data_IF_236318646240
#
_entry.id   IF_236318646240
#
_cell.length_a   1.000
_cell.length_b   1.000
_cell.length_c   1.000
_cell.angle_alpha   90.00
_cell.angle_beta   90.00
_cell.angle_gamma   90.00
#
_symmetry.space_group_name_H-M   'P 1'
#
loop_
_entity.id
_entity.type
_entity.pdbx_description
1 polymer ?
#
# COMPACT_ATOMS: atom_id res chain seq x y z
N UNK A 1 16.25 -7.31 8.10
CA UNK A 1 15.44 -6.71 7.22
C UNK A 1 13.98 -5.75 7.78
N UNK A 2 13.71 -5.01 7.65
CA UNK A 2 12.65 -4.03 8.39
C UNK A 2 11.27 -4.53 8.60
N UNK A 3 10.72 -5.27 8.32
CA UNK A 3 9.75 -5.96 8.36
C UNK A 3 10.45 -7.40 9.78
N UNK A 4 11.67 -7.78 9.63
CA UNK A 4 11.97 -8.56 10.45
C UNK A 4 12.92 -7.89 12.12
N UNK A 5 12.53 -6.80 12.34
CA UNK A 5 13.22 -5.74 13.52
C UNK A 5 12.01 -5.62 14.55
N UNK A 6 10.85 -6.26 14.01
CA UNK A 6 9.54 -5.87 15.32
C UNK A 6 9.50 -4.50 15.85
N UNK A 7 9.98 -3.86 15.12
CA UNK A 7 9.91 -2.54 15.85
C UNK A 7 9.32 -1.20 14.66
N UNK A 8 7.83 -0.81 15.19
CA UNK A 8 7.04 0.03 14.40
C UNK A 8 8.08 1.76 14.03
N UNK A 9 9.44 1.53 14.93
CA UNK A 9 10.14 2.82 14.39
C UNK A 9 10.85 2.59 12.52
N UNK A 10 10.81 1.12 12.14
CA UNK A 10 11.07 1.71 10.77
C UNK A 10 10.61 1.62 9.55
N UNK A 11 9.17 0.52 9.66
CA UNK A 11 8.39 0.14 9.28
C UNK A 11 7.14 1.54 8.41
N UNK A 12 7.20 2.54 9.48
CA UNK A 12 6.16 3.53 9.37
C UNK A 12 7.15 4.34 8.18
N UNK A 13 8.55 4.82 8.56
CA UNK A 13 8.96 6.05 7.46
C UNK A 13 9.18 5.32 6.13
N UNK A 14 9.64 4.17 6.21
CA UNK A 14 9.69 2.99 4.67
C UNK A 14 8.36 2.90 4.59
N UNK A 15 6.83 2.65 4.71
CA UNK A 15 5.93 3.09 4.09
C UNK A 15 5.73 4.16 3.44
N UNK A 16 5.68 5.75 4.35
CA UNK A 16 5.87 6.46 3.53
C UNK A 16 6.82 6.84 2.43
N UNK A 17 7.45 6.74 2.54
CA UNK A 17 8.86 6.82 1.31
C UNK A 17 8.22 5.74 0.24
N UNK A 18 7.95 4.58 0.07
CA UNK A 18 7.64 3.85 -0.69
C UNK A 18 6.12 4.04 -1.14
N UNK A 19 5.61 4.80 -0.36
CA UNK A 19 4.05 5.02 -0.94
C UNK A 19 4.26 6.95 -1.68
N UNK A 20 5.34 7.32 -1.73
CA UNK A 20 5.45 8.47 -2.51
C UNK A 20 6.45 8.21 -3.98
N UNK A 21 6.62 6.42 -3.84
CA UNK A 21 7.15 6.30 -4.72
C UNK A 21 5.97 5.81 -6.10
N UNK A 22 5.00 5.73 -5.55
CA UNK A 22 3.64 5.05 -6.23
C UNK A 22 3.52 6.11 -7.28
N UNK A 23 3.38 7.57 -6.63
CA UNK A 23 2.91 8.72 -7.54
C UNK A 23 4.49 9.32 -8.78
N UNK A 24 4.79 8.35 -9.08
CA UNK A 24 5.89 8.70 -9.76
C UNK A 24 5.43 8.93 -11.26
N UNK A 25 5.99 9.65 -12.17
CA UNK A 25 5.64 9.63 -13.64
C UNK A 25 6.20 8.29 -14.18
N UNK A 26 7.04 7.00 -13.55
CA UNK A 26 7.64 6.03 -14.33
C UNK A 26 6.80 5.18 -14.00
N UNK A 27 5.78 3.91 -15.18
CA UNK A 27 5.29 3.09 -14.59
C UNK A 27 5.84 2.26 -13.88
N UNK A 28 6.83 2.01 -14.10
CA UNK A 28 7.73 0.90 -13.65
C UNK A 28 8.22 1.65 -11.81
N UNK A 29 7.95 2.52 -12.07
CA UNK A 29 8.33 2.91 -10.58
C UNK A 29 7.29 2.81 -9.56
N UNK A 30 6.24 3.22 -10.21
CA UNK A 30 4.56 2.70 -9.38
C UNK A 30 4.49 1.49 -9.31
N UNK A 31 4.59 0.36 -10.16
CA UNK A 31 4.35 -1.01 -9.95
C UNK A 31 5.35 -1.69 -9.18
N UNK A 32 6.48 -0.78 -8.82
CA UNK A 32 7.50 -1.71 -7.70
C UNK A 32 7.27 -0.93 -6.48
N UNK A 33 6.37 0.56 -6.33
CA UNK A 33 6.20 0.68 -4.85
C UNK A 33 4.92 -0.20 -4.61
N UNK A 34 4.11 -0.09 -5.33
CA UNK A 34 2.79 -0.93 -5.26
C UNK A 34 2.86 -2.50 -4.88
N UNK A 35 4.39 -3.17 -5.17
CA UNK A 35 4.62 -4.54 -4.72
C UNK A 35 5.24 -4.33 -3.68
N UNK A 36 5.66 -3.16 -3.34
CA UNK A 36 6.32 -3.32 -1.95
C UNK A 36 5.75 -2.65 -1.18
N UNK A 37 4.50 -2.33 -1.18
CA UNK A 37 3.53 -2.14 -0.21
C UNK A 37 2.57 -3.24 0.00
N UNK A 38 2.44 -4.27 -0.99
CA UNK A 38 1.95 -5.80 -1.05
C UNK A 38 2.93 -6.47 -0.08
N UNK A 39 4.21 -6.41 -0.35
CA UNK A 39 4.85 -7.33 0.92
C UNK A 39 4.87 -6.74 2.10
N UNK A 40 4.83 -5.47 2.39
CA UNK A 40 4.67 -4.65 3.93
C UNK A 40 3.54 -5.32 4.26
N UNK A 41 2.15 -5.20 3.58
CA UNK A 41 1.37 -5.57 4.21
C UNK A 41 1.34 -7.56 4.47
N UNK A 42 1.47 -8.02 3.31
CA UNK A 42 1.51 -9.93 3.66
C UNK A 42 2.43 -10.05 4.72
N UNK A 43 4.07 -9.08 5.34
CA UNK A 43 4.30 -9.31 6.40
C UNK A 43 4.11 -8.93 7.74
N UNK A 44 3.59 -7.45 7.49
CA UNK A 44 2.73 -7.10 9.01
C UNK A 44 1.71 -7.71 9.52
N UNK A 45 0.90 -7.88 8.48
CA UNK A 45 -0.32 -8.32 8.65
C UNK A 45 -1.42 -7.47 9.88
N UNK A 46 -1.66 -7.53 10.73
CA UNK A 46 -2.55 -6.97 11.56
C UNK A 46 -1.69 -5.68 11.74
N UNK A 47 -0.26 -5.82 11.97
CA UNK A 47 0.75 -4.76 12.35
C UNK A 47 0.46 -3.35 11.25
N UNK A 48 0.08 -3.74 10.20
CA UNK A 48 -0.33 -3.06 8.94
C UNK A 48 -1.30 -2.02 9.23
N UNK A 49 -2.48 -2.32 10.35
CA UNK A 49 -3.70 -1.94 10.25
C UNK A 49 -3.40 0.09 10.78
N UNK A 50 -1.99 0.03 11.46
CA UNK A 50 -2.26 1.41 11.95
C UNK A 50 -1.43 2.08 10.38
N UNK A 51 -0.92 1.60 9.53
CA UNK A 51 -0.89 2.55 8.48
C UNK A 51 -1.88 2.51 7.30
N UNK A 52 -3.54 1.68 7.68
CA UNK A 52 -4.04 2.16 6.49
C UNK A 52 -4.58 3.60 6.01
N UNK A 53 -4.80 4.67 7.35
CA UNK A 53 -4.77 6.03 7.32
C UNK A 53 -4.19 6.90 6.08
N UNK A 54 -3.03 6.40 6.22
CA UNK A 54 -1.63 6.82 5.21
C UNK A 54 -2.19 6.65 3.59
N UNK A 55 -2.19 4.79 3.62
CA UNK A 55 -1.72 4.05 2.69
C UNK A 55 -3.00 4.18 1.62
N UNK A 56 -4.59 4.85 2.30
CA UNK A 56 -5.83 4.37 1.27
C UNK A 56 -5.61 5.89 0.36
N UNK A 57 -5.46 7.40 0.73
CA UNK A 57 -5.30 8.22 -0.03
C UNK A 57 -4.36 7.69 -1.02
N UNK A 58 -3.34 7.11 -0.85
CA UNK A 58 -2.90 6.54 -2.51
C UNK A 58 -3.20 5.86 -3.06
N UNK A 59 -3.97 4.87 -2.53
CA UNK A 59 -4.45 3.64 -3.19
C UNK A 59 -5.47 4.44 -4.21
N UNK A 60 -6.67 5.33 -3.87
CA UNK A 60 -7.61 6.45 -4.00
C UNK A 60 -6.90 6.78 -5.63
N UNK A 61 -6.03 7.52 -5.51
CA UNK A 61 -5.23 7.63 -6.88
C UNK A 61 -5.24 7.38 -7.39
N UNK A 62 -4.24 6.17 -7.19
CA UNK A 62 -3.56 4.92 -8.47
C UNK A 62 -5.02 3.98 -9.03
N UNK A 63 -6.22 3.88 -8.40
CA UNK A 63 -7.27 3.37 -8.60
C UNK A 63 -7.77 4.30 -9.70
N UNK A 64 -7.70 5.09 -9.79
CA UNK A 64 -8.02 6.23 -11.10
C UNK A 64 -6.76 6.21 -12.04
N UNK A 65 -5.70 5.40 -11.73
CA UNK A 65 -4.47 5.63 -12.70
C UNK A 65 -4.72 5.00 -14.41
N UNK A 66 -3.97 5.89 -15.38
CA UNK A 66 -4.22 5.23 -16.76
C UNK A 66 -3.79 4.12 -16.55
N UNK A 67 -2.49 3.85 -16.60
CA UNK A 67 -2.66 2.37 -16.57
C UNK A 67 -3.11 1.36 -16.10
N UNK A 68 -3.36 0.03 -16.59
CA UNK A 68 -4.41 -0.93 -16.21
C UNK A 68 -3.61 -1.54 -15.23
N UNK A 69 -2.56 -2.17 -15.43
CA UNK A 69 -1.60 -2.88 -14.77
C UNK A 69 -1.21 -2.24 -12.85
N UNK A 70 -1.07 -1.39 -12.48
CA UNK A 70 -1.16 -0.04 -11.76
C UNK A 70 -2.57 -0.32 -10.83
N UNK A 71 -3.72 -0.02 -11.78
CA UNK A 71 -4.83 -0.11 -11.46
C UNK A 71 -5.50 -1.28 -10.77
N UNK A 72 -4.97 -2.39 -11.30
CA UNK A 72 -5.36 -3.98 -11.42
C UNK A 72 -4.59 -4.28 -9.68
N UNK A 73 -3.38 -3.88 -10.05
CA UNK A 73 -2.65 -3.73 -8.71
C UNK A 73 -3.09 -3.31 -7.10
N UNK A 74 -3.42 -1.84 -7.42
CA UNK A 74 -4.00 -1.29 -6.25
C UNK A 74 -5.45 -1.55 -5.78
N UNK A 75 -6.52 -1.87 -7.24
CA UNK A 75 -7.66 -2.98 -6.45
C UNK A 75 -6.96 -4.02 -5.57
N UNK A 76 -6.24 -5.17 -5.88
CA UNK A 76 -5.45 -6.51 -5.00
C UNK A 76 -5.19 -6.12 -3.85
N UNK A 77 -4.40 -4.91 -3.62
CA UNK A 77 -4.09 -4.61 -2.23
C UNK A 77 -5.43 -4.08 -1.40
N UNK A 78 -5.78 -3.41 -1.90
CA UNK A 78 -7.12 -2.73 -1.59
C UNK A 78 -8.03 -3.88 -0.77
N UNK A 79 -8.54 -4.48 -1.68
CA UNK A 79 -9.15 -5.99 -1.38
C UNK A 79 -8.54 -6.86 -0.24
N UNK A 80 -7.38 -6.96 -0.29
CA UNK A 80 -6.18 -7.80 0.74
C UNK A 80 -6.25 -7.16 2.02
N UNK A 81 -6.50 -5.76 2.34
CA UNK A 81 -6.69 -4.81 3.11
C UNK A 81 -8.34 -5.10 3.89
N UNK A 82 -8.76 -4.59 3.00
CA UNK A 82 -10.28 -5.10 3.36
C UNK A 82 -10.53 -6.21 4.20
N UNK A 83 -9.94 -7.60 3.60
CA UNK A 83 -9.65 -8.77 3.98
C UNK A 83 -9.30 -8.29 5.79
N UNK A 84 -7.94 -7.84 5.57
CA UNK A 84 -7.82 -8.16 6.62
C UNK A 84 -8.10 -7.06 7.95
N UNK A 85 -8.66 -5.75 7.58
CA UNK A 85 -9.79 -5.05 8.46
C UNK A 85 -11.17 -5.77 8.69
N UNK A 86 -11.39 -6.38 8.02
CA UNK A 86 -12.91 -7.13 8.23
C UNK A 86 -13.90 -5.98 7.60
N UNK A 87 -13.54 -4.87 7.05
CA UNK A 87 -14.46 -3.75 6.62
C UNK A 87 -14.19 -3.30 5.73
N UNK A 88 -15.52 -2.57 4.53
CA UNK A 88 -15.25 -1.89 3.46
C UNK A 88 -14.34 -0.63 3.73
N UNK A 89 -13.67 -0.57 3.03
CA UNK A 89 -12.21 0.55 3.12
C UNK A 89 -12.79 1.33 1.92
N UNK A 90 -13.50 1.31 0.80
CA UNK A 90 -14.28 2.35 -0.09
C UNK A 90 -15.13 3.54 0.57
N UNK A 91 -15.56 3.30 1.61
CA UNK A 91 -15.87 4.57 2.41
C UNK A 91 -15.00 5.73 2.60
N UNK A 92 -13.53 5.70 2.67
CA UNK A 92 -12.56 6.40 2.93
C UNK A 92 -11.82 6.41 1.61
N UNK A 93 -12.22 6.55 0.37
CA UNK A 93 -12.08 6.74 -1.06
C UNK A 93 -12.40 7.36 -1.66
#
# INVERSE_FOLDING_TARGET
MAVTAGSDLLWKPLNHEVLMHTRSEKVRARILGLRIVKSLLENLKEEYLVLLPETIPFLGELLEDAELSVKSLAQEILKEMETMSGESLRQYL
#
